data_IF_973333289012
#
_entry.id   IF_973333289012
#
_cell.length_a   1.000
_cell.length_b   1.000
_cell.length_c   1.000
_cell.angle_alpha   90.00
_cell.angle_beta   90.00
_cell.angle_gamma   90.00
#
_symmetry.space_group_name_H-M   'P 1'
#
loop_
_entity.id
_entity.type
_entity.pdbx_description
1 polymer ?
#
# COMPACT_ATOMS: atom_id res chain seq x y z
N UNK A 1 14.53 -24.43 5.15
CA UNK A 1 12.98 -24.49 4.65
C UNK A 1 12.00 -24.55 6.31
N UNK A 2 11.58 -23.81 6.14
CA UNK A 2 10.16 -23.91 7.39
C UNK A 2 9.67 -25.27 7.35
N UNK A 3 9.52 -25.87 8.48
CA UNK A 3 8.77 -26.91 8.58
C UNK A 3 7.34 -27.24 8.66
N UNK A 4 7.00 -26.12 9.33
CA UNK A 4 5.06 -26.07 9.10
C UNK A 4 4.89 -25.25 7.58
N UNK A 5 4.12 -26.61 7.39
CA UNK A 5 3.65 -26.72 5.92
C UNK A 5 2.41 -25.14 5.70
N UNK A 6 1.59 -25.11 6.66
CA UNK A 6 0.54 -23.93 6.85
C UNK A 6 0.71 -22.16 6.90
N UNK A 7 2.10 -22.64 7.57
CA UNK A 7 3.27 -21.47 7.56
C UNK A 7 3.70 -21.13 5.93
N UNK A 8 4.20 -21.95 5.44
CA UNK A 8 4.72 -22.13 4.20
C UNK A 8 3.50 -21.52 3.47
N UNK A 9 2.95 -22.03 3.07
CA UNK A 9 1.22 -21.62 2.19
C UNK A 9 1.22 -20.34 2.51
N UNK A 10 1.10 -19.80 3.95
CA UNK A 10 0.39 -18.64 4.13
C UNK A 10 1.57 -17.85 3.57
N UNK A 11 3.08 -17.76 3.81
CA UNK A 11 3.78 -17.08 3.72
C UNK A 11 4.23 -16.88 1.85
N UNK A 12 3.60 -18.17 0.87
CA UNK A 12 3.84 -17.95 -0.34
C UNK A 12 2.15 -16.96 -1.29
N UNK A 13 0.93 -17.57 0.01
CA UNK A 13 0.02 -16.27 -0.46
C UNK A 13 0.33 -14.64 -0.51
N UNK A 14 1.10 -14.42 1.12
CA UNK A 14 1.48 -12.78 1.41
C UNK A 14 2.46 -12.37 -0.14
N UNK A 15 3.19 -13.81 -0.25
CA UNK A 15 4.29 -12.94 -1.04
C UNK A 15 3.70 -12.51 -2.47
N UNK A 16 2.30 -13.78 -2.85
CA UNK A 16 1.97 -13.46 -4.18
C UNK A 16 1.22 -11.94 -4.23
N UNK A 17 0.65 -11.40 -2.66
CA UNK A 17 -0.02 -9.82 -2.64
C UNK A 17 1.09 -9.10 -2.71
N UNK A 18 1.55 -9.66 -1.82
CA UNK A 18 3.10 -8.32 -1.74
C UNK A 18 3.20 -8.00 -3.23
N UNK A 19 3.99 -8.72 -3.89
CA UNK A 19 4.29 -8.47 -5.43
C UNK A 19 3.40 -7.80 -6.33
N UNK A 20 1.83 -7.79 -6.09
CA UNK A 20 1.34 -6.82 -6.40
C UNK A 20 1.02 -5.71 -5.87
N UNK A 21 1.43 -5.47 -4.77
CA UNK A 21 1.79 -3.80 -3.97
C UNK A 21 2.71 -3.56 -4.94
N UNK A 22 3.98 -4.19 -4.53
CA UNK A 22 5.23 -3.87 -5.09
C UNK A 22 5.46 -3.34 -6.63
N UNK A 23 4.51 -3.99 -7.63
CA UNK A 23 4.49 -3.71 -8.87
C UNK A 23 3.41 -2.47 -9.03
N UNK A 24 2.38 -2.26 -8.07
CA UNK A 24 1.01 -0.87 -8.51
C UNK A 24 2.49 -0.13 -7.46
N UNK A 25 3.07 0.11 -6.30
CA UNK A 25 3.69 1.59 -5.61
C UNK A 25 5.05 1.74 -7.08
N UNK A 26 5.67 0.38 -7.70
CA UNK A 26 6.72 1.17 -8.66
C UNK A 26 6.05 2.02 -9.83
N UNK A 27 4.99 1.90 -10.29
CA UNK A 27 4.35 2.58 -10.96
C UNK A 27 3.85 4.16 -10.56
N UNK A 28 3.91 4.46 -9.06
CA UNK A 28 3.61 5.85 -8.66
C UNK A 28 4.35 7.01 -8.98
N UNK A 29 5.84 6.61 -9.49
CA UNK A 29 7.09 7.51 -9.22
C UNK A 29 6.58 8.41 -11.38
N UNK A 30 6.80 9.84 -11.28
CA UNK A 30 6.86 10.10 -12.20
C UNK A 30 7.61 9.59 -13.16
N UNK A 31 7.56 9.45 -14.56
CA UNK A 31 8.45 8.27 -15.41
C UNK A 31 9.45 9.52 -16.46
N UNK A 32 9.15 10.59 -15.75
CA UNK A 32 10.25 12.21 -16.94
C UNK A 32 11.03 12.03 -15.88
N UNK A 33 10.79 12.44 -14.51
CA UNK A 33 11.50 12.62 -13.25
C UNK A 33 13.35 11.90 -13.66
N UNK A 34 13.96 12.83 -13.73
CA UNK A 34 15.47 13.00 -13.65
C UNK A 34 16.05 12.28 -12.25
N UNK A 35 17.10 11.47 -12.41
CA UNK A 35 17.51 10.51 -11.22
C UNK A 35 17.88 11.62 -10.31
N UNK A 36 18.56 12.96 -10.23
CA UNK A 36 18.90 13.87 -9.56
C UNK A 36 17.88 14.52 -8.84
N UNK A 37 16.48 14.83 -9.86
CA UNK A 37 15.31 15.56 -9.15
C UNK A 37 14.61 14.53 -8.23
N UNK A 38 14.64 13.38 -8.45
CA UNK A 38 14.06 12.09 -7.24
C UNK A 38 15.13 12.03 -6.58
N UNK A 39 16.68 12.00 -6.54
CA UNK A 39 17.36 11.91 -5.15
C UNK A 39 16.80 13.44 -4.44
N UNK A 40 16.82 14.55 -5.16
CA UNK A 40 16.54 15.64 -4.56
C UNK A 40 15.30 15.94 -3.83
N UNK A 41 14.07 15.43 -4.23
CA UNK A 41 12.67 15.25 -3.59
C UNK A 41 12.95 14.28 -2.52
N UNK A 42 13.53 13.00 -2.86
CA UNK A 42 13.61 12.53 -1.39
C UNK A 42 14.41 12.99 -0.69
N UNK A 43 15.04 13.79 -0.46
CA UNK A 43 16.03 14.72 0.40
C UNK A 43 14.70 15.41 0.90
N UNK A 44 14.04 16.55 0.18
CA UNK A 44 13.06 17.29 0.74
C UNK A 44 12.24 16.35 1.55
N UNK A 45 12.02 15.59 0.72
CA UNK A 45 10.40 14.54 2.09
C UNK A 45 10.81 14.16 3.25
N UNK A 46 12.67 13.57 3.59
CA UNK A 46 12.80 13.43 4.60
C UNK A 46 13.06 14.58 5.45
N UNK A 47 13.42 15.45 5.03
CA UNK A 47 13.61 17.11 5.90
C UNK A 47 12.56 17.49 6.51
N UNK A 48 11.15 17.26 5.48
CA UNK A 48 10.33 18.01 6.23
C UNK A 48 9.22 16.81 7.00
N UNK A 49 9.72 15.26 6.73
CA UNK A 49 9.66 14.57 7.80
C UNK A 49 9.78 14.05 8.63
N UNK A 50 10.89 14.74 9.26
CA UNK A 50 11.79 15.15 10.63
C UNK A 50 11.88 16.45 10.98
N UNK A 51 11.42 17.31 9.94
CA UNK A 51 10.75 18.61 10.61
C UNK A 51 9.80 18.61 11.13
N UNK A 52 8.83 18.03 10.59
CA UNK A 52 7.20 17.42 11.29
C UNK A 52 7.12 16.94 12.32
N UNK A 53 8.48 16.09 12.58
CA UNK A 53 8.15 15.38 13.82
C UNK A 53 9.03 15.81 14.59
N UNK A 54 9.95 17.16 14.65
CA UNK A 54 10.77 17.51 15.27
C UNK A 54 9.35 18.77 16.32
N UNK A 55 8.69 19.33 15.27
CA UNK A 55 7.96 20.35 15.56
C UNK A 55 6.50 19.57 16.15
N UNK A 56 6.34 18.14 16.75
CA UNK A 56 5.22 17.70 17.46
C UNK A 56 5.72 16.51 18.20
N UNK A 57 6.71 16.11 18.23
CA UNK A 57 7.42 15.42 19.58
C UNK A 57 7.17 16.09 21.15
N UNK A 58 6.70 15.03 21.71
CA UNK A 58 6.90 15.95 23.24
C UNK A 58 7.90 15.56 24.12
N UNK A 59 9.01 14.66 23.34
CA UNK A 59 10.74 14.78 24.94
C UNK A 59 11.01 15.31 24.03
N UNK A 60 11.65 16.28 24.61
CA UNK A 60 12.84 16.78 23.92
C UNK A 60 13.79 16.23 24.08
N UNK A 61 14.20 15.42 24.46
CA UNK A 61 15.36 14.47 24.12
C UNK A 61 15.22 13.25 22.58
N UNK A 62 14.12 13.15 22.51
CA UNK A 62 14.25 12.46 20.98
C UNK A 62 13.72 14.10 19.81
N UNK A 63 13.38 14.91 20.45
CA UNK A 63 12.99 16.30 19.58
C UNK A 63 14.71 16.34 19.01
N UNK A 64 14.90 16.62 19.50
CA UNK A 64 16.76 17.17 18.93
C UNK A 64 17.30 15.95 18.00
N UNK A 65 17.50 14.50 18.24
CA UNK A 65 17.39 13.76 16.98
C UNK A 65 16.65 14.07 15.77
N UNK A 66 15.81 14.44 16.04
CA UNK A 66 14.67 14.63 14.92
C UNK A 66 15.27 15.70 14.42
N UNK A 67 15.19 17.10 14.97
CA UNK A 67 16.34 18.12 14.24
C UNK A 67 17.64 17.95 13.52
N UNK A 68 18.20 17.33 14.32
CA UNK A 68 19.39 16.86 13.73
C UNK A 68 19.49 15.94 12.74
N UNK A 69 18.49 15.20 12.70
CA UNK A 69 18.10 14.52 10.66
C UNK A 69 17.37 15.29 10.06
N UNK A 70 16.47 16.61 10.68
CA UNK A 70 16.30 17.26 9.58
C UNK A 70 16.96 18.61 9.05
N UNK A 71 18.16 18.71 9.75
CA UNK A 71 19.34 19.50 9.29
C UNK A 71 20.38 18.62 8.34
N UNK A 72 20.09 17.66 8.52
CA UNK A 72 20.97 16.57 7.62
C UNK A 72 20.43 16.80 6.51
N UNK A 73 19.04 16.30 6.55
CA UNK A 73 18.30 16.14 5.22
C UNK A 73 18.37 17.72 4.31
N UNK A 74 17.88 18.90 5.16
CA UNK A 74 18.38 20.21 4.39
C UNK A 74 19.56 20.08 3.95
N UNK A 75 20.37 19.84 4.52
CA UNK A 75 21.95 19.90 3.96
C UNK A 75 22.11 19.10 2.68
N UNK A 76 21.86 17.88 2.79
CA UNK A 76 21.60 17.08 1.14
C UNK A 76 21.36 17.55 0.35
N UNK A 77 19.66 17.85 0.88
CA UNK A 77 18.91 18.92 -0.34
C UNK A 77 19.59 19.91 -1.27
N UNK A 78 20.44 21.08 0.05
CA UNK A 78 21.34 22.31 -0.97
C UNK A 78 21.91 21.58 -1.63
N UNK A 79 22.81 20.77 -1.15
CA UNK A 79 24.02 19.88 -2.12
C UNK A 79 23.33 18.69 -3.48
N UNK A 80 21.96 18.70 -3.38
CA UNK A 80 21.36 17.95 -4.59
C UNK A 80 20.82 19.35 -5.73
N UNK A 81 20.29 20.30 -4.98
CA UNK A 81 20.01 21.80 -6.11
C UNK A 81 21.23 22.64 -6.39
N UNK A 82 22.34 22.35 -5.72
CA UNK A 82 23.82 22.66 -6.49
C UNK A 82 23.97 21.76 -7.39
N UNK A 83 23.86 20.64 -7.20
CA UNK A 83 24.34 19.44 -8.39
C UNK A 83 23.05 19.58 -9.66
N UNK A 84 22.00 19.62 -9.35
CA UNK A 84 21.02 20.29 -10.18
C UNK A 84 21.18 21.46 -11.55
N UNK A 85 21.41 22.58 -10.59
CA UNK A 85 22.36 23.51 -11.06
C UNK A 85 23.30 23.65 -11.96
N UNK A 86 24.30 22.91 -11.67
CA UNK A 86 25.65 22.35 -11.84
C UNK A 86 25.69 21.45 -13.53
N UNK A 87 24.45 20.34 -13.56
CA UNK A 87 24.62 19.16 -14.25
C UNK A 87 23.67 19.16 -15.24
N UNK A 88 22.15 19.88 -14.76
CA UNK A 88 20.51 19.97 -15.99
C UNK A 88 21.04 21.32 -15.89
N UNK A 89 21.42 22.96 -15.14
CA UNK A 89 21.25 23.74 -15.43
C UNK A 89 19.87 24.72 -15.33
N UNK A 90 19.24 23.64 -14.10
CA UNK A 90 17.79 24.11 -13.54
C UNK A 90 17.73 24.56 -12.58
N UNK A 91 16.74 25.55 -12.38
CA UNK A 91 16.75 26.03 -10.58
C UNK A 91 15.79 25.21 -9.74
N UNK A 92 16.37 24.90 -8.41
CA UNK A 92 15.84 23.60 -7.76
C UNK A 92 13.92 24.33 -7.47
N UNK A 93 13.95 25.84 -7.37
CA UNK A 93 12.30 26.32 -7.26
C UNK A 93 11.43 25.96 -8.31
N UNK A 94 12.00 25.48 -9.84
CA UNK A 94 11.41 25.28 -10.92
C UNK A 94 10.83 23.76 -10.89
N UNK A 95 11.41 22.91 -9.63
CA UNK A 95 11.16 21.63 -9.39
C UNK A 95 9.92 21.64 -8.16
N UNK A 96 10.53 21.99 -7.06
CA UNK A 96 9.70 22.15 -5.94
C UNK A 96 8.40 22.83 -6.26
N UNK A 97 8.26 24.04 -6.51
CA UNK A 97 7.04 25.38 -7.21
C UNK A 97 6.58 25.25 -5.82
N UNK A 98 6.85 25.19 -4.61
CA UNK A 98 6.06 25.57 -3.42
C UNK A 98 7.57 26.26 -2.21
N UNK A 99 7.17 27.58 -1.76
CA UNK A 99 7.65 28.16 -1.09
C UNK A 99 7.36 27.59 0.40
N UNK A 100 6.17 27.00 0.77
CA UNK A 100 6.31 26.09 2.31
C UNK A 100 5.73 25.13 1.90
N UNK A 101 5.84 23.94 2.45
CA UNK A 101 5.17 22.70 2.47
C UNK A 101 4.08 22.71 4.26
N UNK A 102 3.10 22.78 3.97
CA UNK A 102 2.09 22.50 5.00
C UNK A 102 0.24 21.52 4.44
N UNK A 103 0.05 20.86 4.91
CA UNK A 103 0.28 20.93 6.82
C UNK A 103 1.18 20.08 7.43
N UNK A 104 1.84 20.40 8.48
CA UNK A 104 2.85 19.49 9.05
C UNK A 104 1.92 17.98 9.26
N UNK A 105 2.60 17.04 8.97
CA UNK A 105 2.44 15.46 9.39
C UNK A 105 2.80 15.22 10.98
N UNK A 106 1.47 15.04 11.26
CA UNK A 106 1.40 14.53 12.95
C UNK A 106 0.93 13.41 12.82
N UNK A 107 1.75 12.61 14.09
CA UNK A 107 1.10 11.21 14.12
C UNK A 107 0.06 10.81 14.97
N UNK A 108 -1.56 10.51 14.60
CA UNK A 108 -2.43 10.56 15.39
C UNK A 108 -3.12 9.46 15.41
N UNK A 109 -4.40 8.67 16.43
CA UNK A 109 -4.80 7.88 15.70
C UNK A 109 -5.37 7.71 14.58
N UNK A 110 -5.84 6.96 13.58
CA UNK A 110 -6.16 6.92 11.88
C UNK A 110 -7.35 5.97 12.63
N UNK A 111 -7.57 5.01 13.54
CA UNK A 111 -8.41 3.70 13.68
C UNK A 111 -9.45 4.15 12.90
N UNK A 112 -10.30 5.09 13.42
CA UNK A 112 -11.92 5.53 12.91
C UNK A 112 -11.82 5.76 11.76
N UNK A 113 -10.27 6.35 10.91
CA UNK A 113 -10.21 6.50 9.58
C UNK A 113 -10.62 5.16 8.97
N UNK A 114 -9.58 4.19 9.21
CA UNK A 114 -9.39 3.15 8.64
C UNK A 114 -10.21 1.87 8.80
N UNK A 115 -10.77 2.42 9.49
CA UNK A 115 -12.62 1.38 9.91
C UNK A 115 -13.80 1.92 9.16
N UNK A 116 -13.90 2.94 8.88
CA UNK A 116 -14.57 3.63 7.53
C UNK A 116 -14.10 2.96 6.72
N UNK A 117 -13.23 3.32 5.88
CA UNK A 117 -12.53 2.92 4.93
C UNK A 117 -13.19 1.67 4.51
N UNK A 118 -12.78 0.34 5.58
CA UNK A 118 -13.36 -0.92 5.30
C UNK A 118 -14.27 -0.44 5.37
N UNK A 119 -15.34 -0.30 6.31
CA UNK A 119 -16.51 -0.60 5.98
C UNK A 119 -17.70 0.39 4.57
N UNK A 120 -16.78 1.40 3.99
CA UNK A 120 -17.49 2.19 2.92
C UNK A 120 -16.88 1.59 1.80
N UNK A 121 -15.75 0.59 1.43
CA UNK A 121 -14.63 0.59 0.57
C UNK A 121 -14.46 -1.43 0.58
N UNK A 122 -15.29 -1.95 1.23
CA UNK A 122 -15.04 -3.24 1.17
C UNK A 122 -15.20 -3.79 -0.29
N UNK A 123 -16.23 -3.57 -1.14
CA UNK A 123 -16.52 -4.21 -2.10
C UNK A 123 -15.70 -3.19 -3.31
N UNK A 124 -14.84 -2.73 -3.14
CA UNK A 124 -14.15 -1.83 -4.30
C UNK A 124 -12.87 -2.76 -4.82
N UNK A 125 -12.84 -2.99 -6.11
CA UNK A 125 -12.12 -4.08 -6.54
C UNK A 125 -11.30 -3.14 -8.21
N UNK A 126 -10.30 -3.52 -8.15
CA UNK A 126 -9.17 -3.17 -9.66
C UNK A 126 -10.06 -3.61 -10.48
N UNK A 127 -10.56 -2.95 -11.98
CA UNK A 127 -10.53 -3.30 -13.30
C UNK A 127 -10.15 -2.37 -13.93
N UNK A 128 -8.92 -2.63 -14.21
CA UNK A 128 -8.14 -2.29 -15.70
C UNK A 128 -7.33 -0.69 -14.73
N UNK A 129 -7.52 0.26 -15.39
CA UNK A 129 -7.26 1.67 -14.33
C UNK A 129 -8.27 2.57 -13.41
N UNK A 130 -8.89 1.54 -12.95
CA UNK A 130 -10.00 2.26 -12.79
C UNK A 130 -10.80 0.94 -10.97
N UNK A 131 -11.30 1.67 -10.19
CA UNK A 131 -12.08 1.04 -9.44
C UNK A 131 -13.17 0.91 -9.01
N UNK A 132 -13.63 -0.23 -9.24
CA UNK A 132 -15.30 -0.23 -9.03
C UNK A 132 -15.70 -1.17 -8.24
N UNK A 133 -16.98 -0.65 -7.91
CA UNK A 133 -17.92 -2.32 -6.99
C UNK A 133 -18.39 -2.90 -7.37
N UNK A 134 -18.04 -4.13 -6.63
CA UNK A 134 -17.97 -5.49 -6.88
C UNK A 134 -19.02 -5.39 -7.56
N UNK A 135 -20.19 -5.20 -7.51
CA UNK A 135 -21.46 -5.77 -8.24
C UNK A 135 -21.72 -5.01 -9.80
N UNK A 136 -20.87 -4.09 -9.79
CA UNK A 136 -20.67 -3.34 -11.60
C UNK A 136 -19.57 -3.84 -12.07
N UNK A 137 -18.70 -4.95 -11.14
CA UNK A 137 -17.26 -5.20 -11.80
C UNK A 137 -18.21 -6.55 -13.36
N UNK A 138 -17.42 -6.32 -14.39
CA UNK A 138 -18.15 -7.09 -15.35
C UNK A 138 -17.50 -8.66 -15.20
N UNK A 139 -18.60 -9.51 -16.03
CA UNK A 139 -18.54 -10.79 -15.65
C UNK A 139 -17.70 -11.63 -16.17
N UNK A 140 -16.47 -10.93 -17.25
CA UNK A 140 -15.65 -11.04 -17.56
C UNK A 140 -14.13 -11.00 -17.21
N UNK A 141 -14.72 -10.49 -15.92
CA UNK A 141 -12.89 -10.19 -15.58
C UNK A 141 -11.88 -11.20 -14.78
N UNK A 142 -10.78 -11.15 -15.27
CA UNK A 142 -10.03 -12.13 -15.48
C UNK A 142 -9.93 -12.55 -13.72
N UNK A 143 -10.17 -11.76 -12.93
CA UNK A 143 -9.80 -12.36 -11.49
C UNK A 143 -10.89 -13.33 -10.79
N UNK A 144 -11.87 -12.88 -11.55
CA UNK A 144 -12.47 -14.34 -10.66
C UNK A 144 -11.96 -15.98 -11.19
N UNK A 145 -11.18 -15.75 -12.63
CA UNK A 145 -10.80 -16.92 -13.26
C UNK A 145 -9.71 -17.47 -12.07
N UNK A 146 -8.71 -16.41 -11.97
CA UNK A 146 -7.37 -16.46 -11.47
C UNK A 146 -7.88 -17.53 -9.66
N UNK A 147 -8.74 -16.39 -9.02
CA UNK A 147 -8.81 -16.71 -7.80
C UNK A 147 -9.58 -18.00 -7.61
N UNK A 148 -10.59 -18.66 -8.65
CA UNK A 148 -10.78 -20.29 -8.95
C UNK A 148 -9.96 -21.14 -9.08
N UNK A 149 -9.42 -20.78 -9.72
CA UNK A 149 -8.46 -21.79 -9.87
C UNK A 149 -6.80 -21.39 -8.86
N UNK A 150 -6.67 -20.41 -8.27
CA UNK A 150 -5.74 -20.01 -6.88
C UNK A 150 -6.05 -20.93 -5.75
N UNK A 151 -7.48 -20.39 -5.65
CA UNK A 151 -8.30 -20.75 -3.91
C UNK A 151 -8.68 -22.67 -4.02
N UNK A 152 -8.59 -22.99 -5.13
CA UNK A 152 -9.34 -24.33 -4.90
C UNK A 152 -8.84 -24.99 -3.85
N UNK A 153 -7.78 -25.61 -3.75
CA UNK A 153 -6.79 -25.98 -2.91
C UNK A 153 -7.18 -25.50 -1.32
N UNK A 154 -7.92 -24.74 -1.50
CA UNK A 154 -8.47 -23.85 -0.02
C UNK A 154 -7.37 -22.56 0.24
N UNK A 155 -7.37 -21.45 1.13
CA UNK A 155 -7.17 -20.40 1.34
C UNK A 155 -6.45 -20.36 2.87
N UNK A 156 -4.81 -20.81 2.40
CA UNK A 156 -4.34 -20.21 3.63
C UNK A 156 -4.42 -19.41 4.72
N UNK A 157 -4.42 -17.93 4.28
CA UNK A 157 -5.22 -17.06 5.12
C UNK A 157 -6.15 -17.13 5.73
N UNK A 158 -7.64 -17.48 5.37
CA UNK A 158 -8.97 -17.99 5.82
C UNK A 158 -8.61 -19.36 7.17
N UNK A 159 -7.64 -20.35 6.63
CA UNK A 159 -7.21 -21.41 7.47
C UNK A 159 -6.30 -20.84 8.79
N UNK A 160 -5.72 -19.90 8.52
CA UNK A 160 -4.82 -20.04 9.86
C UNK A 160 -5.99 -18.60 10.47
N UNK A 161 -6.77 -17.69 9.86
CA UNK A 161 -7.70 -16.80 11.06
C UNK A 161 -8.98 -17.57 11.63
N UNK A 162 -9.07 -18.93 10.86
CA UNK A 162 -9.88 -20.04 11.28
C UNK A 162 -9.88 -20.25 12.73
N UNK A 163 -8.26 -20.69 12.77
CA UNK A 163 -7.81 -21.38 14.25
C UNK A 163 -7.57 -20.49 15.11
N UNK A 164 -7.37 -19.09 15.02
CA UNK A 164 -6.67 -17.62 15.73
C UNK A 164 -8.12 -17.44 15.94
N UNK A 165 -7.63 -17.19 17.61
CA UNK A 165 -8.52 -16.11 18.76
C UNK A 165 -8.08 -14.92 18.96
N UNK A 166 -7.52 -14.16 18.23
CA UNK A 166 -7.29 -12.90 17.90
C UNK A 166 -8.29 -12.23 17.89
N UNK A 167 -8.05 -10.76 18.63
CA UNK A 167 -9.03 -9.69 18.80
C UNK A 167 -8.78 -9.01 16.49
N UNK A 168 -8.12 -9.62 15.99
CA UNK A 168 -7.43 -9.46 14.78
C UNK A 168 -8.96 -10.22 13.69
N UNK A 169 -8.66 -11.41 14.38
CA UNK A 169 -9.29 -12.96 13.50
C UNK A 169 -11.34 -12.30 14.27
N UNK A 170 -11.30 -11.83 14.95
CA UNK A 170 -12.76 -11.53 15.48
C UNK A 170 -13.30 -10.58 14.53
N UNK A 171 -12.27 -9.36 14.15
CA UNK A 171 -12.93 -8.23 13.15
C UNK A 171 -13.00 -8.96 11.25
N UNK A 172 -12.28 -10.20 11.47
CA UNK A 172 -12.25 -10.06 9.66
C UNK A 172 -13.68 -11.26 10.00
N UNK A 173 -14.01 -11.82 10.81
CA UNK A 173 -15.49 -12.32 11.08
C UNK A 173 -16.82 -11.33 11.18
N UNK A 174 -16.52 -10.09 10.98
CA UNK A 174 -17.71 -9.07 10.79
C UNK A 174 -18.38 -9.41 9.64
N UNK A 175 -20.22 -9.39 10.35
CA UNK A 175 -21.00 -9.94 9.31
C UNK A 175 -20.68 -9.40 8.06
N UNK A 176 -20.51 -8.11 7.83
CA UNK A 176 -19.99 -7.35 6.19
C UNK A 176 -19.29 -8.04 5.30
N UNK A 177 -18.19 -8.41 6.39
CA UNK A 177 -16.54 -9.03 5.64
C UNK A 177 -17.25 -10.50 5.32
N UNK A 178 -17.95 -10.77 6.53
CA UNK A 178 -18.42 -12.41 5.87
C UNK A 178 -19.52 -12.48 4.69
N UNK A 179 -20.37 -11.81 4.44
CA UNK A 179 -21.14 -11.65 3.55
C UNK A 179 -20.40 -11.16 2.17
N UNK A 180 -19.75 -10.47 2.33
CA UNK A 180 -19.14 -9.60 0.93
C UNK A 180 -17.96 -10.89 0.53
N UNK A 181 -17.15 -11.72 1.33
CA UNK A 181 -16.64 -12.97 1.15
C UNK A 181 -17.48 -14.27 0.58
N UNK A 182 -18.75 -14.23 1.12
CA UNK A 182 -19.51 -14.98 0.38
C UNK A 182 -20.14 -14.72 -1.15
N UNK A 183 -20.55 -13.14 -1.23
CA UNK A 183 -20.81 -12.61 -2.41
C UNK A 183 -19.68 -13.10 -3.26
N UNK A 184 -18.85 -12.78 -3.63
CA UNK A 184 -17.40 -13.25 -4.20
C UNK A 184 -17.45 -14.39 -4.33
N UNK A 185 -17.63 -15.68 -3.45
CA UNK A 185 -17.41 -16.74 -3.80
C UNK A 185 -18.61 -17.62 -4.77
N UNK A 186 -19.78 -16.95 -4.49
CA UNK A 186 -20.51 -17.53 -5.32
C UNK A 186 -20.72 -16.77 -6.39
N UNK A 187 -20.38 -15.16 -7.08
CA UNK A 187 -20.50 -15.36 -8.13
C UNK A 187 -19.22 -15.76 -8.88
N UNK A 188 -18.20 -15.78 -8.51
CA UNK A 188 -17.17 -16.74 -8.91
C UNK A 188 -17.61 -18.19 -9.27
N UNK A 189 -17.58 -19.24 -8.65
CA UNK A 189 -18.61 -20.25 -8.39
C UNK A 189 -19.88 -20.10 -9.99
N UNK A 190 -20.58 -19.11 -9.88
CA UNK A 190 -21.71 -18.89 -10.97
C UNK A 190 -21.15 -19.15 -12.03
N UNK A 191 -19.83 -18.02 -12.03
CA UNK A 191 -19.20 -18.06 -13.18
C UNK A 191 -18.25 -18.47 -13.87
N UNK A 192 -17.82 -19.60 -13.31
CA UNK A 192 -17.05 -20.94 -13.63
C UNK A 192 -17.78 -22.51 -13.35
N UNK A 193 -18.73 -22.51 -13.33
CA UNK A 193 -19.86 -23.41 -13.36
C UNK A 193 -19.68 -24.07 -14.55
N UNK A 194 -19.59 -25.17 -14.87
CA UNK A 194 -19.39 -26.17 -15.95
C UNK A 194 -18.09 -25.15 -17.05
N UNK A 195 -17.25 -24.45 -16.76
CA UNK A 195 -16.21 -24.72 -17.54
C UNK A 195 -14.54 -25.71 -16.70
N UNK A 196 -13.76 -26.35 -17.38
CA UNK A 196 -13.01 -27.40 -17.33
C UNK A 196 -11.76 -26.68 -16.80
N UNK A 197 -11.53 -27.15 -15.19
CA UNK A 197 -10.27 -26.86 -15.05
C UNK A 197 -9.56 -26.39 -16.08
N UNK A 198 -8.45 -25.28 -16.09
CA UNK A 198 -7.69 -25.23 -17.21
C UNK A 198 -6.45 -26.17 -16.68
N UNK A 199 -5.69 -26.77 -17.85
CA UNK A 199 -4.75 -27.81 -17.21
C UNK A 199 -3.53 -27.09 -16.21
N UNK A 200 -3.14 -27.91 -15.82
CA UNK A 200 -1.83 -27.33 -14.20
C UNK A 200 -0.76 -26.84 -15.28
#
# INVERSE_FOLDING_TARGET
MYTDELARQLYSEIADVEEQHVTQYGLLGDPRETMLEKLTLMQLCEAYLYHSCAQTETDSRIRVIWENFAKMEVTHFEACAHLIEKYEGRDIRDIVRADVIEPLVVFESNKDYVNRIIEEQLDLQAQNMKYMHFRDIADDWSTFKFQWKMNKAGVPSEEVVSKSKSDLAKRDRAQNIKDFKSQVAKRTEELMAGRPAPPM
#
